data_IF_260818971890
#
_entry.id   IF_260818971890
#
_cell.length_a   1.000
_cell.length_b   1.000
_cell.length_c   1.000
_cell.angle_alpha   90.00
_cell.angle_beta   90.00
_cell.angle_gamma   90.00
#
_symmetry.space_group_name_H-M   'P 1'
#
loop_
_entity.id
_entity.type
_entity.pdbx_description
1 polymer ?
#
# COMPACT_ATOMS: atom_id res chain seq x y z
N UNK A 1 -3.21 4.85 -5.86
CA UNK A 1 -4.33 3.67 -6.13
C UNK A 1 -5.57 4.10 -7.71
N UNK A 2 -6.34 3.15 -7.47
CA UNK A 2 -7.14 3.07 -9.00
C UNK A 2 -8.25 3.96 -8.84
N UNK A 3 -8.75 4.24 -7.33
CA UNK A 3 -9.87 4.59 -7.14
C UNK A 3 -9.53 5.96 -5.82
N UNK A 4 -8.43 7.49 -5.84
CA UNK A 4 -7.96 7.85 -4.90
C UNK A 4 -8.87 8.19 -3.92
N UNK A 5 -9.05 8.11 -2.84
CA UNK A 5 -9.54 8.94 -1.92
C UNK A 5 -9.01 10.72 -1.69
N UNK A 6 -10.23 11.53 -0.69
CA UNK A 6 -9.59 12.76 -0.52
C UNK A 6 -8.64 13.08 0.17
N UNK A 7 -8.53 12.11 0.87
CA UNK A 7 -7.42 12.32 2.38
C UNK A 7 -6.79 11.05 3.06
N UNK A 8 -5.96 11.03 3.42
CA UNK A 8 -5.13 9.53 4.09
C UNK A 8 -6.27 9.09 5.05
N UNK A 9 -6.59 7.97 5.47
CA UNK A 9 -7.51 7.63 6.60
C UNK A 9 -6.19 8.11 8.22
N UNK A 10 -7.06 8.79 9.09
CA UNK A 10 -6.55 9.59 9.98
C UNK A 10 -6.07 8.60 10.83
N UNK A 11 -6.35 7.51 11.18
CA UNK A 11 -5.88 6.39 11.51
C UNK A 11 -4.67 5.77 11.47
N UNK A 12 -4.43 5.85 10.25
CA UNK A 12 -3.41 5.20 9.69
C UNK A 12 -2.46 6.12 9.88
N UNK A 13 -2.41 7.56 10.07
CA UNK A 13 -1.45 8.56 9.77
C UNK A 13 -1.18 7.96 11.49
N UNK A 14 -2.04 7.82 12.50
CA UNK A 14 -1.48 7.86 13.78
C UNK A 14 -0.75 6.37 14.06
N UNK A 15 -1.33 5.18 13.40
CA UNK A 15 -0.83 3.99 13.24
C UNK A 15 0.70 4.33 12.60
N UNK A 16 1.04 5.00 11.79
CA UNK A 16 2.23 4.90 11.25
C UNK A 16 3.59 5.53 11.88
N UNK A 17 2.90 6.98 12.78
CA UNK A 17 3.57 7.69 13.59
C UNK A 17 3.71 7.31 14.72
N UNK A 18 3.39 5.85 15.28
CA UNK A 18 3.95 4.92 16.38
C UNK A 18 5.38 4.47 15.78
N UNK A 19 5.04 4.34 14.90
CA UNK A 19 6.75 3.93 14.16
C UNK A 19 7.55 4.41 13.89
N UNK A 20 7.57 6.25 13.72
CA UNK A 20 8.53 7.29 13.83
C UNK A 20 8.19 7.86 12.11
N UNK A 21 6.89 6.99 11.16
CA UNK A 21 6.67 7.75 9.92
C UNK A 21 5.96 8.76 9.55
N UNK A 22 6.21 9.87 9.43
CA UNK A 22 5.20 10.92 9.56
C UNK A 22 4.34 10.51 8.09
N UNK A 23 3.24 10.65 7.97
CA UNK A 23 1.77 10.58 6.52
C UNK A 23 1.68 12.00 6.44
N UNK A 24 1.90 12.81 7.30
CA UNK A 24 0.62 13.87 8.00
C UNK A 24 0.57 14.98 6.45
N UNK A 25 1.68 14.89 5.56
CA UNK A 25 2.15 15.32 4.10
C UNK A 25 1.85 14.94 2.97
N UNK A 26 1.54 13.80 3.22
CA UNK A 26 0.88 12.92 1.98
C UNK A 26 -0.45 12.87 1.57
N UNK A 27 -0.77 12.69 0.29
CA UNK A 27 -2.24 12.76 0.19
C UNK A 27 -2.20 11.57 -1.10
N UNK A 28 -3.54 10.95 -0.64
CA UNK A 28 -3.64 9.36 -2.27
C UNK A 28 -3.62 10.54 -3.57
N UNK A 29 -2.87 9.69 -4.68
CA UNK A 29 -2.76 9.77 -6.18
C UNK A 29 -3.49 8.91 -6.51
N UNK A 30 -3.15 9.36 -7.91
CA UNK A 30 -4.26 7.99 -8.97
C UNK A 30 -2.67 7.37 -9.31
N UNK A 31 -3.03 6.04 -9.66
CA UNK A 31 -1.94 5.31 -10.26
C UNK A 31 -2.01 5.46 -11.55
N UNK A 32 -0.91 6.02 -12.31
CA UNK A 32 -0.55 6.26 -13.84
C UNK A 32 0.42 5.46 -14.16
N UNK A 33 0.30 5.00 -15.68
CA UNK A 33 0.98 3.64 -16.50
C UNK A 33 2.51 4.24 -16.25
N UNK A 34 2.68 5.61 -16.08
CA UNK A 34 4.10 5.76 -16.09
C UNK A 34 4.66 5.44 -14.82
N UNK A 35 3.90 5.18 -13.91
CA UNK A 35 4.53 4.84 -12.44
C UNK A 35 4.50 3.59 -12.23
N UNK A 36 4.09 2.65 -13.43
CA UNK A 36 3.98 1.25 -13.35
C UNK A 36 5.01 0.76 -14.02
N UNK A 37 5.22 1.37 -15.48
CA UNK A 37 6.53 0.78 -16.16
C UNK A 37 7.59 1.40 -15.84
N UNK A 38 8.11 2.01 -14.72
CA UNK A 38 8.89 2.91 -14.12
C UNK A 38 9.51 1.71 -12.96
N UNK A 39 8.42 1.07 -12.33
CA UNK A 39 8.56 -0.19 -11.47
C UNK A 39 8.87 -1.22 -11.72
N UNK A 40 9.93 -1.69 -10.63
CA UNK A 40 10.54 -3.48 -10.99
C UNK A 40 9.06 -4.41 -10.81
N UNK A 41 9.04 -3.90 -9.35
CA UNK A 41 7.69 -4.54 -8.38
C UNK A 41 6.82 -4.08 -8.53
N UNK A 42 5.46 -4.86 -8.65
CA UNK A 42 4.20 -4.01 -8.44
C UNK A 42 3.54 -4.87 -7.48
N UNK A 43 2.83 -4.04 -6.42
CA UNK A 43 2.00 -5.19 -5.67
C UNK A 43 1.05 -3.95 -5.22
N UNK A 44 -0.71 -5.32 -5.79
CA UNK A 44 -1.84 -5.23 -5.13
C UNK A 44 -2.00 -5.38 -4.10
N UNK A 45 -2.84 -4.66 -3.34
CA UNK A 45 -3.73 -4.79 -1.84
C UNK A 45 -5.01 -5.07 -1.94
N UNK A 46 -5.89 -5.74 -2.48
CA UNK A 46 -7.10 -5.52 -2.62
C UNK A 46 -7.79 -4.53 -3.58
N UNK A 47 -6.93 -4.02 -4.45
CA UNK A 47 -7.95 -3.65 -5.67
C UNK A 47 -8.13 -4.42 -6.47
N UNK A 48 -8.06 -5.40 -6.64
CA UNK A 48 -8.40 -6.42 -7.88
C UNK A 48 -7.43 -5.93 -9.21
N UNK A 49 -8.12 -6.87 -10.15
CA UNK A 49 -7.03 -6.64 -11.64
C UNK A 49 -7.61 -5.35 -12.62
N UNK A 50 -7.44 -4.02 -11.80
CA UNK A 50 -7.75 -3.07 -12.63
C UNK A 50 -6.57 -2.45 -13.11
N UNK A 51 -5.30 -2.89 -13.10
CA UNK A 51 -4.11 -2.24 -13.67
C UNK A 51 -3.93 -3.20 -14.40
N UNK A 52 -3.26 -2.88 -15.88
CA UNK A 52 -2.87 -3.87 -16.98
C UNK A 52 -1.72 -3.93 -16.62
N UNK A 53 -1.80 -5.26 -16.99
CA UNK A 53 -0.61 -6.26 -16.82
C UNK A 53 0.71 -5.78 -17.85
N UNK A 54 1.94 -5.44 -17.78
CA UNK A 54 2.86 -4.81 -18.14
C UNK A 54 3.70 -5.65 -17.95
N UNK A 55 4.47 -5.94 -19.38
CA UNK A 55 5.22 -7.33 -19.50
C UNK A 55 7.03 -7.48 -18.43
N UNK A 56 7.61 -7.94 -18.03
CA UNK A 56 8.53 -8.03 -17.63
C UNK A 56 8.83 -6.98 -16.37
N UNK A 57 7.61 -6.85 -15.78
CA UNK A 57 7.42 -6.32 -14.02
C UNK A 57 7.25 -7.92 -13.48
N UNK A 58 7.49 -7.89 -12.49
CA UNK A 58 6.93 -8.88 -11.06
C UNK A 58 6.02 -8.36 -10.31
N UNK A 59 4.71 -8.81 -10.69
CA UNK A 59 3.38 -8.64 -9.74
C UNK A 59 3.20 -9.72 -8.13
N UNK A 60 2.99 -9.41 -7.20
CA UNK A 60 2.39 -9.53 -6.02
C UNK A 60 1.27 -9.09 -5.74
N UNK A 61 0.48 -9.95 -5.27
CA UNK A 61 -1.13 -9.77 -4.71
C UNK A 61 -0.78 -10.16 -2.90
N UNK A 62 -0.79 -9.20 -2.22
CA UNK A 62 -0.97 -9.22 -0.81
C UNK A 62 -2.01 -9.41 -0.05
N UNK A 63 -2.60 -10.42 0.06
CA UNK A 63 -4.07 -10.62 1.12
C UNK A 63 -3.81 -9.60 2.43
N UNK A 64 -4.73 -8.40 2.45
CA UNK A 64 -4.71 -8.10 3.29
C UNK A 64 -6.31 -7.76 4.05
N UNK A 65 -6.19 -7.63 5.10
CA UNK A 65 -7.51 -6.87 5.55
C UNK A 65 -7.96 -5.42 5.25
N UNK A 66 -9.04 -5.33 5.14
CA UNK A 66 -9.38 -3.43 4.56
C UNK A 66 -9.65 -2.89 5.72
N UNK A 67 -8.94 -2.29 6.01
CA UNK A 67 -8.61 -1.06 6.93
C UNK A 67 -9.49 0.25 6.54
N UNK A 68 -10.66 0.19 6.24
CA UNK A 68 -11.73 1.26 5.40
C UNK A 68 -12.87 1.28 6.47
N UNK A 69 -12.89 2.24 7.29
CA UNK A 69 -13.93 2.84 8.13
C UNK A 69 -13.86 2.11 9.58
N UNK A 70 -12.49 1.46 10.14
CA UNK A 70 -11.77 0.78 11.32
C UNK A 70 -11.15 1.71 11.65
N UNK A 71 -10.81 1.78 12.94
CA UNK A 71 -9.82 2.39 14.08
C UNK A 71 -8.52 1.62 14.31
N UNK A 72 -7.60 2.21 14.81
CA UNK A 72 -6.26 2.34 14.88
C UNK A 72 -5.98 0.49 15.40
N UNK A 73 -6.55 0.26 16.41
CA UNK A 73 -6.49 -0.83 16.69
C UNK A 73 -6.70 -2.56 15.67
N UNK A 74 -7.31 -2.12 15.08
CA UNK A 74 -7.04 -3.10 13.42
C UNK A 74 -5.87 -2.82 12.46
N UNK A 75 -6.00 -0.89 12.52
CA UNK A 75 -4.76 -1.16 11.36
C UNK A 75 -3.37 -1.72 12.21
N UNK A 76 -2.95 -1.39 13.31
CA UNK A 76 -2.08 -1.91 13.30
C UNK A 76 -1.51 -3.31 13.14
N UNK A 77 -2.02 -4.64 13.31
CA UNK A 77 -2.09 -5.92 12.72
C UNK A 77 -1.64 -5.64 11.01
N UNK A 78 -2.33 -4.74 10.23
CA UNK A 78 -2.05 -4.83 8.74
C UNK A 78 -0.91 -3.79 8.92
N UNK A 79 -0.91 -2.99 9.55
CA UNK A 79 0.69 -2.56 9.11
C UNK A 79 1.70 -3.18 10.12
N UNK A 80 1.74 -3.94 10.90
CA UNK A 80 2.65 -5.05 11.26
C UNK A 80 2.86 -6.15 10.13
N UNK A 81 1.97 -6.78 9.50
CA UNK A 81 1.65 -7.37 8.50
C UNK A 81 2.82 -6.95 7.28
N UNK A 82 1.97 -5.67 6.75
CA UNK A 82 2.51 -4.52 5.41
C UNK A 82 4.17 -4.93 5.97
N UNK A 83 4.87 -4.88 7.32
CA UNK A 83 6.18 -4.63 7.21
C UNK A 83 7.22 -5.57 7.33
N UNK A 84 6.38 -6.83 7.65
CA UNK A 84 6.92 -8.14 7.35
C UNK A 84 7.27 -8.26 6.14
N UNK A 85 5.66 -8.48 4.77
CA UNK A 85 5.95 -8.65 3.86
C UNK A 85 7.09 -7.45 3.65
N UNK A 86 7.32 -6.45 3.07
CA UNK A 86 8.37 -5.64 2.82
C UNK A 86 9.63 -5.98 2.89
N UNK A 87 9.86 -6.59 4.38
CA UNK A 87 11.22 -7.29 4.51
C UNK A 87 11.42 -8.45 3.75
N UNK A 88 10.55 -9.15 3.71
CA UNK A 88 10.86 -10.64 2.69
C UNK A 88 10.94 -10.27 1.67
N UNK A 89 10.53 -8.97 1.34
CA UNK A 89 10.47 -8.72 -0.43
C UNK A 89 12.03 -8.34 -0.73
N UNK A 90 12.40 -7.18 0.37
CA UNK A 90 13.76 -7.24 0.34
C UNK A 90 14.89 -7.62 -0.04
N UNK A 91 14.48 -8.83 1.28
CA UNK A 91 15.51 -10.08 0.83
C UNK A 91 15.54 -10.79 -0.46
N UNK A 92 14.45 -10.69 -1.34
CA UNK A 92 14.38 -11.39 -2.74
C UNK A 92 14.54 -10.53 -4.08
N UNK A 93 15.02 -8.90 -3.84
CA UNK A 93 15.63 -8.30 -4.78
C UNK A 93 16.80 -8.30 -4.98
#
# INVERSE_FOLDING_TARGET
GSAPADSINPAVVLAMKEEGIDLSAQRPKILTDEAVEASDVVITMGCGDVCPLYPGKRYLDWKLDDPAGQGIDAIRPIRDQIKSLVKELISTL
#
